data_IF_346430081926
#
_entry.id   IF_346430081926
#
_cell.length_a   1.000
_cell.length_b   1.000
_cell.length_c   1.000
_cell.angle_alpha   90.00
_cell.angle_beta   90.00
_cell.angle_gamma   90.00
#
_symmetry.space_group_name_H-M   'P 1'
#
loop_
_entity.id
_entity.type
_entity.pdbx_description
1 polymer ?
#
# COMPACT_ATOMS: atom_id res chain seq x y z
N UNK A 1 10.24 19.84 -4.77
CA UNK A 1 11.29 18.50 -3.67
C UNK A 1 11.07 19.17 -2.23
N UNK A 2 10.61 17.98 -1.94
CA UNK A 2 10.45 18.25 0.09
C UNK A 2 11.86 18.08 1.24
N UNK A 3 11.50 18.49 2.17
CA UNK A 3 12.44 18.65 2.64
C UNK A 3 13.99 16.90 2.90
N UNK A 4 13.12 16.17 2.42
CA UNK A 4 14.03 14.76 2.19
C UNK A 4 14.36 14.41 0.96
N UNK A 5 14.52 15.43 -0.03
CA UNK A 5 14.54 15.23 -1.50
C UNK A 5 13.38 13.90 -2.14
N UNK A 6 12.94 13.83 -1.41
CA UNK A 6 11.79 13.04 -2.96
C UNK A 6 10.78 14.35 -3.45
N UNK A 7 10.65 13.84 -4.42
CA UNK A 7 9.35 14.79 -5.34
C UNK A 7 8.29 14.59 -5.11
N UNK A 8 7.68 16.22 -4.97
CA UNK A 8 6.35 16.56 -5.20
C UNK A 8 6.06 17.53 -5.89
N UNK A 9 4.74 17.70 -6.62
CA UNK A 9 3.80 18.19 -7.49
C UNK A 9 3.25 19.19 -7.47
N UNK A 10 2.56 20.10 -8.09
CA UNK A 10 1.72 21.02 -7.71
C UNK A 10 0.30 19.97 -7.91
N UNK A 11 0.50 18.03 -8.72
CA UNK A 11 -0.64 17.85 -8.88
C UNK A 11 -0.81 16.91 -6.96
N UNK A 12 0.31 16.55 -6.55
CA UNK A 12 0.32 15.57 -5.41
C UNK A 12 -0.74 16.67 -4.30
N UNK A 13 -0.42 17.90 -4.44
CA UNK A 13 -0.60 19.19 -3.58
C UNK A 13 -2.31 19.36 -4.20
N UNK A 14 -2.85 19.13 -5.40
CA UNK A 14 -3.86 19.90 -6.07
C UNK A 14 -4.85 18.67 -5.63
N UNK A 15 -5.15 17.38 -5.63
CA UNK A 15 -4.83 16.22 -5.45
C UNK A 15 -5.92 16.00 -4.24
N UNK A 16 -4.93 16.04 -3.33
CA UNK A 16 -4.39 16.15 -1.71
C UNK A 16 -5.87 17.16 -1.41
N UNK A 17 -6.08 18.03 -1.94
CA UNK A 17 -7.04 19.46 -1.71
C UNK A 17 -8.24 19.25 -2.25
N UNK A 18 -8.05 18.40 -3.06
CA UNK A 18 -9.65 17.90 -3.66
C UNK A 18 -10.20 16.68 -2.81
N UNK A 19 -9.29 15.63 -2.84
CA UNK A 19 -9.84 15.09 -1.60
C UNK A 19 -10.17 15.18 -0.48
N UNK A 20 -9.73 16.05 0.15
CA UNK A 20 -10.07 17.05 1.55
C UNK A 20 -11.79 17.66 1.19
N UNK A 21 -11.50 18.16 0.15
CA UNK A 21 -12.50 18.90 -0.24
C UNK A 21 -13.84 17.99 -0.17
N UNK A 22 -13.66 16.75 -0.77
CA UNK A 22 -14.85 16.29 -1.13
C UNK A 22 -15.27 15.65 0.03
N UNK A 23 -13.82 14.67 1.01
CA UNK A 23 -14.40 13.96 2.03
C UNK A 23 -15.22 15.01 2.94
N UNK A 24 -14.77 16.42 3.38
CA UNK A 24 -15.16 17.49 4.01
C UNK A 24 -16.68 17.66 4.10
N UNK A 25 -16.89 17.37 2.40
CA UNK A 25 -18.28 17.84 1.91
C UNK A 25 -19.66 17.03 2.34
N UNK A 26 -18.74 15.88 2.65
CA UNK A 26 -20.14 14.54 2.63
C UNK A 26 -19.68 14.38 4.76
N UNK A 27 -18.79 14.42 5.48
CA UNK A 27 -18.49 13.66 6.14
C UNK A 27 -17.14 15.40 7.10
N UNK A 28 -17.95 15.98 7.13
CA UNK A 28 -17.41 17.41 8.05
C UNK A 28 -16.92 17.09 9.19
N UNK A 29 -17.12 15.89 9.99
CA UNK A 29 -16.69 16.03 11.30
C UNK A 29 -15.43 14.93 11.53
N UNK A 30 -15.22 14.21 10.35
CA UNK A 30 -13.85 12.98 10.17
C UNK A 30 -13.23 13.88 10.23
N UNK A 31 -11.55 13.10 10.66
CA UNK A 31 -9.96 13.12 10.65
C UNK A 31 -9.47 13.04 9.30
N UNK A 32 -8.49 13.73 8.83
CA UNK A 32 -7.37 13.21 7.34
C UNK A 32 -6.66 13.32 7.99
N UNK A 33 -5.18 12.26 7.35
CA UNK A 33 -4.29 11.92 7.33
C UNK A 33 -3.69 12.19 5.77
N UNK A 34 -3.07 13.61 5.24
CA UNK A 34 -2.59 13.16 4.02
C UNK A 34 -1.27 13.40 4.03
N UNK A 35 -0.52 13.19 2.77
CA UNK A 35 1.04 13.12 2.53
C UNK A 35 1.31 14.68 2.49
N UNK A 36 0.28 15.26 1.75
CA UNK A 36 0.90 17.12 1.76
C UNK A 36 0.73 17.78 2.58
N UNK A 37 -0.15 17.59 3.41
CA UNK A 37 -0.97 18.80 4.57
C UNK A 37 -0.81 18.21 5.90
N UNK A 38 -0.68 16.74 5.69
CA UNK A 38 -0.73 16.25 6.80
C UNK A 38 -1.69 15.93 7.74
N UNK A 39 -2.21 16.34 9.10
CA UNK A 39 -2.94 15.67 9.78
C UNK A 39 -3.97 16.62 10.00
N UNK A 40 -5.52 16.49 10.02
CA UNK A 40 -6.70 17.46 10.53
C UNK A 40 -7.61 17.02 11.76
N UNK A 41 -7.78 17.59 12.72
CA UNK A 41 -8.69 16.55 13.45
C UNK A 41 -9.98 16.78 13.07
N UNK A 42 -10.62 15.79 13.84
CA UNK A 42 -12.26 15.36 13.97
C UNK A 42 -12.69 14.89 15.20
N UNK A 43 -14.26 15.43 15.23
CA UNK A 43 -14.70 14.75 16.28
C UNK A 43 -15.42 13.60 16.34
N UNK A 44 -15.47 12.87 14.82
CA UNK A 44 -15.76 11.53 15.16
C UNK A 44 -14.92 10.40 14.64
N UNK A 45 -15.30 9.59 15.12
CA UNK A 45 -14.27 7.84 15.15
C UNK A 45 -13.81 7.67 14.19
N UNK A 46 -13.29 8.79 12.47
CA UNK A 46 -13.24 8.34 11.79
C UNK A 46 -11.86 8.90 10.84
N UNK A 47 -10.99 8.15 10.32
CA UNK A 47 -9.69 9.45 10.07
C UNK A 47 -9.81 8.60 8.57
N UNK A 48 -9.66 9.23 7.54
CA UNK A 48 -9.08 9.17 6.22
C UNK A 48 -7.68 8.98 6.07
N UNK A 49 -7.11 8.20 5.60
CA UNK A 49 -5.58 7.91 5.33
C UNK A 49 -5.65 8.00 3.84
N UNK A 50 -5.06 9.24 3.46
CA UNK A 50 -4.73 9.50 1.99
C UNK A 50 -3.72 9.82 1.12
N UNK A 51 -3.12 8.89 0.40
CA UNK A 51 -1.79 9.89 -0.82
C UNK A 51 -2.95 9.86 -1.65
N UNK A 52 -2.55 11.10 -2.63
CA UNK A 52 -2.87 11.64 -3.70
C UNK A 52 -2.45 10.80 -4.68
N UNK A 53 -1.08 10.93 -5.11
CA UNK A 53 -0.15 10.32 -5.82
C UNK A 53 0.78 9.50 -5.16
N UNK A 54 0.74 8.16 -4.60
CA UNK A 54 1.85 7.25 -4.21
C UNK A 54 2.68 7.01 -5.72
N UNK A 55 3.61 6.64 -5.73
CA UNK A 55 4.86 6.86 -7.05
C UNK A 55 4.55 7.68 -7.63
N UNK A 56 4.82 9.23 -6.85
CA UNK A 56 5.25 10.55 -7.80
C UNK A 56 6.69 10.23 -8.55
N UNK A 57 7.41 9.51 -7.98
CA UNK A 57 8.57 9.29 -8.84
C UNK A 57 8.24 9.00 -10.38
N UNK A 58 7.19 7.72 -10.69
CA UNK A 58 6.60 7.07 -11.37
C UNK A 58 6.17 8.34 -12.60
N UNK A 59 5.02 9.08 -12.18
CA UNK A 59 3.83 10.01 -12.22
C UNK A 59 5.15 11.10 -13.12
N UNK A 60 5.88 11.47 -12.69
CA UNK A 60 7.57 12.67 -13.26
C UNK A 60 8.23 12.31 -13.95
N UNK A 61 7.98 10.58 -14.03
CA UNK A 61 9.07 10.26 -15.17
C UNK A 61 7.87 9.72 -16.07
N UNK A 62 6.13 9.88 -16.57
CA UNK A 62 5.55 9.35 -17.33
C UNK A 62 5.17 7.98 -17.34
N UNK A 63 5.57 7.36 -16.50
CA UNK A 63 5.41 5.55 -15.85
C UNK A 63 4.41 5.68 -15.53
N UNK A 64 3.04 4.83 -16.04
CA UNK A 64 1.72 4.58 -15.59
C UNK A 64 1.84 3.50 -14.38
N UNK A 65 2.88 3.57 -13.64
CA UNK A 65 3.14 3.24 -12.37
C UNK A 65 2.88 3.66 -10.99
N UNK A 66 1.89 4.41 -10.99
CA UNK A 66 1.52 5.35 -9.95
C UNK A 66 -0.51 5.52 -9.65
N UNK A 67 -0.87 6.09 -8.34
CA UNK A 67 -1.65 5.85 -8.05
C UNK A 67 -2.46 6.39 -6.69
N UNK A 68 -3.65 6.73 -6.56
CA UNK A 68 -4.45 7.19 -5.54
C UNK A 68 -4.62 6.37 -4.32
N UNK A 69 -4.22 6.54 -3.06
CA UNK A 69 -4.63 5.33 -2.25
C UNK A 69 -5.48 6.24 -1.15
N UNK A 70 -6.34 5.31 -0.98
CA UNK A 70 -7.70 5.87 0.33
C UNK A 70 -7.86 4.63 1.20
N UNK A 71 -7.33 4.97 2.32
CA UNK A 71 -8.24 4.16 3.80
C UNK A 71 -8.64 4.87 4.60
N UNK A 72 -9.90 4.26 5.62
CA UNK A 72 -10.77 4.64 6.13
C UNK A 72 -10.56 4.00 7.33
N UNK A 73 -9.90 4.90 8.33
CA UNK A 73 -9.88 4.13 9.80
C UNK A 73 -11.03 4.22 10.45
N UNK A 74 -11.56 3.40 11.10
CA UNK A 74 -12.28 3.71 12.62
C UNK A 74 -11.46 2.99 13.53
N UNK A 75 -11.26 3.70 15.26
CA UNK A 75 -10.98 3.34 16.36
C UNK A 75 -9.65 2.37 15.95
N UNK A 76 -9.02 3.06 15.03
CA UNK A 76 -7.51 1.97 15.01
C UNK A 76 -7.69 0.93 13.68
N UNK A 77 -8.51 0.36 13.44
CA UNK A 77 -9.10 -0.75 12.13
C UNK A 77 -9.07 0.19 10.75
N UNK A 78 -8.67 -0.44 9.97
CA UNK A 78 -9.01 0.16 8.35
C UNK A 78 -10.14 -0.74 7.89
N UNK A 79 -11.51 -0.24 8.00
CA UNK A 79 -12.65 -0.61 7.35
C UNK A 79 -13.08 -0.50 5.70
N UNK A 80 -12.34 0.44 5.03
CA UNK A 80 -12.12 0.53 3.83
C UNK A 80 -11.53 1.14 2.87
N UNK A 81 -11.11 0.94 1.85
CA UNK A 81 -9.85 1.23 1.44
C UNK A 81 -9.83 1.20 -0.51
N UNK A 82 -8.93 1.94 -1.02
CA UNK A 82 -8.95 2.22 -2.38
C UNK A 82 -7.84 2.50 -3.21
N UNK A 83 -7.79 1.82 -3.87
CA UNK A 83 -6.22 1.95 -4.76
C UNK A 83 -6.62 2.04 -6.35
N UNK A 84 -6.59 3.56 -6.45
CA UNK A 84 -7.13 3.62 -8.17
C UNK A 84 -5.70 3.90 -8.93
N UNK A 85 -5.56 3.14 -9.83
CA UNK A 85 -4.82 3.79 -11.10
C UNK A 85 -4.93 3.99 -12.39
N UNK A 86 -4.94 5.79 -12.36
CA UNK A 86 -5.85 6.44 -12.86
C UNK A 86 -5.10 6.41 -14.47
N UNK A 87 -3.66 6.17 -14.23
CA UNK A 87 -3.40 5.57 -16.04
C UNK A 87 -3.77 4.38 -16.49
N UNK A 88 -4.85 3.56 -15.79
CA UNK A 88 -4.85 2.26 -16.07
C UNK A 88 -6.48 2.16 -16.02
N UNK A 89 -7.15 3.25 -15.41
CA UNK A 89 -8.40 3.06 -14.92
C UNK A 89 -8.68 1.93 -14.70
N UNK A 90 -8.57 1.57 -13.88
CA UNK A 90 -8.35 0.09 -12.20
C UNK A 90 -8.52 1.18 -11.24
N UNK A 91 -9.51 0.17 -10.64
CA UNK A 91 -10.10 0.66 -9.09
C UNK A 91 -10.35 -0.70 -8.49
N UNK A 92 -9.16 -0.64 -7.23
CA UNK A 92 -8.94 -1.90 -6.62
C UNK A 92 -10.07 -1.33 -5.18
N UNK A 93 -11.13 -1.92 -4.40
CA UNK A 93 -11.81 -1.51 -3.61
C UNK A 93 -12.36 -2.34 -2.51
N UNK A 94 -11.96 -1.87 -1.49
CA UNK A 94 -12.90 -3.03 -0.57
C UNK A 94 -13.54 -2.55 0.56
N UNK A 95 -14.45 -3.23 1.30
CA UNK A 95 -14.96 -2.97 2.81
C UNK A 95 -14.82 -4.00 3.68
N UNK A 96 -14.95 -3.45 4.80
CA UNK A 96 -14.43 -4.45 5.71
C UNK A 96 -16.06 -5.38 5.43
N UNK A 97 -16.25 -7.21 5.32
CA UNK A 97 -16.99 -8.22 5.11
C UNK A 97 -17.91 -7.49 3.89
N UNK A 98 -17.17 -6.96 3.20
CA UNK A 98 -17.75 -7.17 1.69
C UNK A 98 -17.04 -7.51 0.16
N UNK A 99 -15.83 -8.04 0.58
CA UNK A 99 -15.32 -8.39 -0.51
C UNK A 99 -13.95 -7.54 -0.81
N UNK A 100 -13.79 -8.00 -1.54
CA UNK A 100 -12.44 -6.81 -2.61
C UNK A 100 -12.37 -6.97 -4.23
N UNK A 101 -13.01 -5.89 -4.74
CA UNK A 101 -13.11 -5.97 -6.34
C UNK A 101 -11.88 -5.13 -6.87
N UNK A 102 -11.99 -5.33 -8.32
CA UNK A 102 -10.95 -4.59 -9.50
C UNK A 102 -12.57 -3.94 -10.22
N UNK A 103 -12.31 -2.67 -10.29
CA UNK A 103 -13.66 -2.11 -11.39
C UNK A 103 -14.92 -3.08 -11.50
N UNK A 104 -15.51 -2.70 -9.87
CA UNK A 104 -16.79 -3.75 -9.22
C UNK A 104 -16.76 -5.32 -9.73
N UNK A 105 -15.95 -5.87 -10.22
CA UNK A 105 -15.69 -7.71 -10.03
C UNK A 105 -14.75 -7.75 -8.97
N UNK A 106 -15.34 -8.96 -8.65
CA UNK A 106 -14.58 -9.85 -7.14
C UNK A 106 -12.96 -9.76 -7.62
N UNK A 107 -12.17 -9.59 -6.94
CA UNK A 107 -10.76 -10.22 -7.50
C UNK A 107 -10.54 -10.59 -5.78
N UNK A 108 -8.91 -11.53 -6.02
CA UNK A 108 -8.31 -12.30 -4.68
C UNK A 108 -6.50 -12.51 -5.24
N UNK A 109 -6.18 -12.65 -4.54
CA UNK A 109 -4.77 -12.52 -4.48
C UNK A 109 -4.74 -14.08 -5.01
N UNK A 110 -3.33 -14.43 -5.55
CA UNK A 110 -2.95 -15.48 -6.29
C UNK A 110 -2.70 -16.52 -4.90
N UNK A 111 -3.15 -18.08 -5.75
CA UNK A 111 -2.28 -18.83 -4.29
C UNK A 111 -1.27 -19.96 -4.84
N UNK A 112 -0.37 -19.36 -4.97
CA UNK A 112 1.44 -20.15 -5.61
C UNK A 112 2.17 -20.36 -4.43
N UNK A 113 3.47 -21.74 -4.46
CA UNK A 113 3.66 -21.82 -3.90
C UNK A 113 5.70 -20.49 -3.96
N UNK A 114 6.27 -20.44 -2.82
CA UNK A 114 7.18 -19.47 -2.90
C UNK A 114 8.32 -19.25 -4.15
N UNK A 115 8.47 -20.85 -4.60
CA UNK A 115 9.77 -20.71 -5.65
C UNK A 115 9.03 -20.33 -7.12
N UNK A 116 7.47 -20.42 -6.95
CA UNK A 116 6.89 -19.42 -7.97
C UNK A 116 6.66 -18.20 -7.90
N UNK A 117 6.76 -17.62 -7.15
CA UNK A 117 6.19 -16.32 -6.50
C UNK A 117 7.02 -14.94 -7.32
N UNK A 118 6.18 -14.22 -7.49
CA UNK A 118 7.05 -12.61 -8.27
C UNK A 118 6.97 -11.51 -6.87
N UNK A 119 7.89 -11.46 -6.78
CA UNK A 119 8.59 -10.56 -5.49
C UNK A 119 8.95 -8.80 -6.26
N UNK A 120 7.75 -7.95 -5.80
CA UNK A 120 7.53 -6.48 -6.12
C UNK A 120 8.13 -5.91 -5.10
N UNK A 121 9.11 -4.78 -5.02
CA UNK A 121 9.44 -3.45 -3.83
C UNK A 121 9.39 -2.01 -4.96
N UNK A 122 9.05 -0.75 -3.38
CA UNK A 122 9.57 0.21 -4.24
C UNK A 122 10.71 0.37 -4.65
N UNK A 123 11.85 -0.09 -3.86
CA UNK A 123 13.43 -0.03 -4.20
C UNK A 123 14.30 -1.14 -4.21
N UNK A 124 14.76 -1.88 -4.48
CA UNK A 124 16.06 -2.76 -4.44
C UNK A 124 16.78 -2.06 -3.81
N UNK A 125 17.53 -0.98 -3.60
CA UNK A 125 18.19 -0.55 -2.81
C UNK A 125 18.04 -0.19 -1.99
N UNK A 126 17.39 0.20 -1.53
CA UNK A 126 16.09 0.39 -0.35
C UNK A 126 16.25 -1.05 0.71
N UNK A 127 15.26 -1.92 -0.31
CA UNK A 127 15.44 -3.40 0.79
C UNK A 127 16.98 -4.16 0.89
N UNK A 128 17.90 -3.96 0.24
CA UNK A 128 19.06 -4.22 0.16
C UNK A 128 19.70 -3.57 1.70
N UNK A 129 19.62 -2.66 1.53
CA UNK A 129 20.23 -2.15 2.33
C UNK A 129 19.54 -1.45 4.02
N UNK A 130 18.16 -2.33 3.84
CA UNK A 130 17.39 -2.68 5.00
C UNK A 130 17.71 -3.61 5.23
N UNK A 131 17.91 -4.77 4.77
CA UNK A 131 18.15 -6.11 5.87
C UNK A 131 18.55 -7.70 4.70
N UNK A 132 19.48 -8.18 4.86
CA UNK A 132 19.71 -9.24 4.14
C UNK A 132 18.60 -10.26 3.95
N UNK A 133 17.48 -9.93 4.96
CA UNK A 133 16.30 -10.77 4.34
C UNK A 133 16.08 -10.76 3.49
N UNK A 134 15.78 -9.40 2.29
CA UNK A 134 15.35 -9.18 0.71
C UNK A 134 16.09 -10.03 0.22
N UNK A 135 17.63 -10.35 0.38
CA UNK A 135 18.11 -11.42 -0.70
C UNK A 135 17.70 -12.51 -0.01
N UNK A 136 17.65 -12.85 1.22
CA UNK A 136 16.88 -14.37 1.17
C UNK A 136 15.75 -14.55 0.90
N UNK A 137 14.76 -14.00 0.55
CA UNK A 137 13.62 -14.03 0.00
C UNK A 137 13.80 -14.14 -1.31
N UNK A 138 14.23 -13.40 -2.40
CA UNK A 138 14.42 -12.66 -3.45
C UNK A 138 15.28 -14.60 -4.33
N UNK A 139 16.23 -14.84 -3.32
CA UNK A 139 17.19 -16.15 -4.00
C UNK A 139 15.92 -17.45 -3.73
N UNK A 140 14.83 -17.52 -2.91
CA UNK A 140 13.75 -18.46 -2.88
C UNK A 140 12.36 -18.66 -3.92
N UNK A 141 12.32 -17.23 -4.65
CA UNK A 141 11.50 -16.50 -5.26
C UNK A 141 11.77 -16.68 -6.89
N UNK A 142 10.49 -16.42 -7.88
CA UNK A 142 11.30 -17.10 -9.00
C UNK A 142 11.24 -15.69 -9.81
N UNK A 143 10.61 -13.96 -9.11
CA UNK A 143 11.66 -13.46 -9.87
C UNK A 143 11.10 -11.82 -9.19
N UNK A 144 12.12 -11.17 -9.31
CA UNK A 144 12.30 -9.58 -8.44
C UNK A 144 11.95 -8.57 -9.69
N UNK A 145 10.71 -7.41 -9.33
CA UNK A 145 10.94 -6.17 -10.30
C UNK A 145 10.66 -5.01 -9.48
N UNK A 146 11.07 -3.81 -9.31
CA UNK A 146 10.83 -2.75 -8.75
C UNK A 146 8.99 -2.00 -9.49
N UNK A 147 8.39 -2.58 -10.00
CA UNK A 147 6.74 -2.38 -10.39
C UNK A 147 6.46 -2.10 -8.93
N UNK A 148 6.60 -1.36 -8.23
CA UNK A 148 6.49 -1.45 -6.34
C UNK A 148 5.53 -0.21 -5.83
N UNK A 149 4.97 0.27 -5.24
CA UNK A 149 4.21 1.59 -5.06
C UNK A 149 2.23 0.97 -5.09
N UNK A 150 1.35 2.02 -5.36
CA UNK A 150 0.36 1.63 -5.53
C UNK A 150 0.08 0.43 -6.53
N UNK A 151 0.69 0.92 -7.25
CA UNK A 151 0.67 -0.51 -8.55
C UNK A 151 0.70 -2.11 -8.09
N UNK A 152 1.90 -2.18 -7.40
CA UNK A 152 2.22 -3.16 -6.94
C UNK A 152 1.05 -4.22 -6.28
N UNK A 153 0.91 -2.98 -4.60
CA UNK A 153 0.29 -3.60 -4.41
C UNK A 153 -1.50 -3.94 -4.87
N UNK A 154 -1.87 -3.01 -5.77
CA UNK A 154 -2.93 -3.07 -6.65
C UNK A 154 -2.84 -4.54 -7.52
N UNK A 155 -1.90 -4.97 -8.16
CA UNK A 155 -1.20 -5.94 -8.44
C UNK A 155 -1.27 -7.58 -7.73
N UNK A 156 -0.65 -7.67 -6.76
CA UNK A 156 -1.12 -8.63 -5.93
C UNK A 156 -2.40 -8.57 -5.59
N UNK A 157 -3.23 -7.78 -4.54
CA UNK A 157 -4.62 -7.45 -4.61
C UNK A 157 -5.01 -8.81 -5.31
N UNK A 158 -4.82 -8.32 -7.00
CA UNK A 158 -5.55 -8.88 -8.24
C UNK A 158 -4.90 -10.22 -8.27
N UNK A 159 -3.98 -10.70 -7.76
CA UNK A 159 -3.72 -12.28 -7.85
C UNK A 159 -2.44 -12.25 -9.33
N UNK A 160 -2.25 -11.30 -9.50
CA UNK A 160 -1.46 -10.83 -10.84
C UNK A 160 0.50 -10.85 -10.66
N UNK A 161 0.53 -10.76 -9.18
CA UNK A 161 1.97 -10.72 -8.74
C UNK A 161 1.15 -11.19 -7.13
N UNK A 162 2.47 -11.77 -6.63
CA UNK A 162 2.51 -12.32 -5.14
C UNK A 162 3.01 -12.23 -4.19
N UNK A 163 3.61 -11.08 -3.86
CA UNK A 163 4.09 -10.32 -2.80
C UNK A 163 4.84 -9.13 -3.21
N UNK A 164 4.20 -7.94 -2.02
CA UNK A 164 4.60 -6.88 -2.17
C UNK A 164 5.80 -6.25 -1.35
N UNK A 165 6.51 -5.59 -1.21
CA UNK A 165 7.66 -5.38 -0.07
C UNK A 165 8.23 -3.73 -0.17
N UNK A 166 8.01 -2.94 0.59
CA UNK A 166 7.97 -1.57 0.88
C UNK A 166 8.88 -1.29 2.68
N UNK A 167 10.41 -1.66 2.37
CA UNK A 167 11.31 -1.62 3.41
C UNK A 167 11.36 -0.27 4.30
N UNK A 168 10.99 0.98 3.45
CA UNK A 168 10.49 2.06 4.30
C UNK A 168 9.17 2.53 3.66
N UNK A 169 8.22 3.33 4.61
CA UNK A 169 7.26 3.39 3.95
C UNK A 169 6.13 4.69 4.69
N UNK A 170 5.41 5.72 4.55
CA UNK A 170 4.75 6.05 5.52
C UNK A 170 3.51 5.62 5.77
N UNK A 171 2.16 6.31 6.65
CA UNK A 171 1.01 5.77 6.94
C UNK A 171 0.24 5.43 5.71
N UNK A 172 0.38 6.77 4.85
CA UNK A 172 -0.62 6.95 3.28
C UNK A 172 -0.19 5.93 2.61
N UNK A 173 0.98 5.77 2.26
CA UNK A 173 1.75 4.41 1.36
C UNK A 173 0.99 3.21 1.40
N UNK A 174 0.52 3.04 2.65
CA UNK A 174 0.16 1.55 2.97
C UNK A 174 -1.25 1.74 3.62
N UNK A 175 -2.09 2.72 3.56
CA UNK A 175 -3.44 2.52 4.13
C UNK A 175 -4.84 2.06 4.27
N UNK A 176 -4.92 1.67 2.70
CA UNK A 176 -5.90 1.09 2.22
C UNK A 176 -5.63 -0.95 2.56
N UNK A 177 -4.37 -1.23 2.89
CA UNK A 177 -3.95 -2.72 2.53
C UNK A 177 -4.61 -3.34 3.78
N UNK A 178 -4.15 -3.10 4.43
CA UNK A 178 -5.09 -3.92 5.30
C UNK A 178 -6.69 -4.16 4.94
N UNK A 179 -7.91 -3.56 5.02
CA UNK A 179 -8.90 -4.14 4.25
C UNK A 179 -8.82 -4.57 3.13
N UNK A 180 -8.05 -4.42 2.28
CA UNK A 180 -8.06 -4.83 0.47
C UNK A 180 -7.40 -6.23 0.89
N UNK A 181 -6.62 -6.69 1.40
CA UNK A 181 -5.70 -8.07 1.46
C UNK A 181 -6.79 -8.86 2.50
N UNK A 182 -6.95 -8.37 3.56
CA UNK A 182 -8.28 -9.15 4.15
C UNK A 182 -9.10 -9.65 3.24
N UNK A 183 -9.82 -8.96 2.19
CA UNK A 183 -11.09 -9.21 1.72
C UNK A 183 -10.37 -10.06 0.03
N UNK A 184 -9.42 -9.74 -0.55
CA UNK A 184 -8.77 -10.35 -1.10
C UNK A 184 -8.50 -12.22 -0.81
N UNK A 185 -8.33 -12.27 0.82
CA UNK A 185 -7.84 -13.42 0.96
C UNK A 185 -6.52 -13.54 0.86
N UNK A 186 -5.45 -12.17 1.19
CA UNK A 186 -4.66 -11.93 1.37
C UNK A 186 -4.32 -11.58 3.45
N UNK A 187 -2.94 -11.13 3.23
CA UNK A 187 -2.27 -10.65 4.39
C UNK A 187 -1.06 -9.70 4.40
N UNK A 188 -1.23 -8.69 5.33
CA UNK A 188 -0.06 -7.59 5.38
C UNK A 188 0.20 -7.41 6.81
N UNK A 189 1.22 -6.74 6.68
CA UNK A 189 1.84 -6.71 8.01
C UNK A 189 2.99 -5.62 8.26
N UNK A 190 4.00 -5.10 9.13
CA UNK A 190 5.40 -4.54 9.03
C UNK A 190 5.92 -5.86 9.09
N UNK A 191 7.32 -6.12 8.43
CA UNK A 191 8.36 -7.05 8.74
C UNK A 191 8.64 -8.01 9.78
N UNK A 192 8.39 -7.42 10.91
CA UNK A 192 7.87 -7.90 12.28
C UNK A 192 6.50 -7.95 12.43
N UNK A 193 5.59 -8.24 11.58
CA UNK A 193 4.21 -9.38 11.52
C UNK A 193 2.99 -8.34 12.47
N UNK A 194 3.45 -6.82 12.78
CA UNK A 194 2.16 -6.06 13.21
C UNK A 194 1.37 -5.10 12.29
N UNK A 195 0.28 -5.83 12.54
CA UNK A 195 -1.27 -5.24 11.59
C UNK A 195 -1.14 -3.66 12.02
N UNK A 196 -0.10 -2.95 11.17
CA UNK A 196 0.25 -1.50 12.05
C UNK A 196 0.50 -0.84 10.84
N UNK A 197 -0.23 0.27 10.13
CA UNK A 197 -0.12 1.06 8.87
C UNK A 197 1.40 2.48 9.32
N UNK A 198 1.22 2.54 10.57
CA UNK A 198 2.18 3.46 11.84
C UNK A 198 3.69 2.96 11.14
N UNK A 199 3.78 1.40 11.08
CA UNK A 199 5.40 0.71 11.07
C UNK A 199 6.08 1.36 9.86
N UNK A 200 7.59 1.60 9.88
CA UNK A 200 8.20 2.32 8.98
C UNK A 200 8.44 1.37 7.60
N UNK A 201 8.50 -0.39 7.88
CA UNK A 201 8.31 -0.62 6.90
C UNK A 201 6.62 -2.11 6.65
N UNK A 202 6.72 -2.30 5.46
CA UNK A 202 5.40 -3.07 5.06
C UNK A 202 5.61 -4.45 4.43
N UNK A 203 4.98 -5.40 3.71
CA UNK A 203 4.79 -6.30 2.98
C UNK A 203 3.49 -6.41 3.00
N UNK A 204 2.80 -7.41 1.78
CA UNK A 204 1.56 -7.53 1.67
C UNK A 204 1.83 -9.07 0.36
N UNK A 205 0.51 -10.33 0.90
CA UNK A 205 1.09 -11.15 0.27
C UNK A 205 -0.46 -12.31 0.49
N UNK A 206 -0.41 -13.22 -0.46
CA UNK A 206 -1.51 -14.37 0.00
C UNK A 206 -1.31 -14.59 1.42
N UNK A 207 -2.85 -15.49 2.00
CA UNK A 207 -2.66 -16.04 3.20
C UNK A 207 -1.96 -17.33 3.18
N UNK A 208 -1.34 -18.15 2.12
CA UNK A 208 -0.28 -19.06 2.38
C UNK A 208 1.16 -18.50 2.07
N UNK A 209 1.34 -17.77 1.39
CA UNK A 209 3.03 -17.58 1.50
C UNK A 209 3.05 -16.32 2.74
N UNK A 210 2.35 -15.42 3.59
CA UNK A 210 2.83 -14.74 4.37
C UNK A 210 3.32 -15.44 5.58
N UNK A 211 3.34 -16.44 6.50
CA UNK A 211 4.12 -17.32 7.14
C UNK A 211 5.43 -17.54 6.75
N UNK A 212 5.52 -17.83 5.60
CA UNK A 212 6.72 -18.04 5.11
C UNK A 212 7.83 -16.85 4.60
N UNK A 213 6.88 -15.74 4.39
CA UNK A 213 7.29 -14.71 4.02
C UNK A 213 8.10 -13.68 5.40
N UNK A 214 6.99 -13.92 5.98
CA UNK A 214 7.19 -13.55 7.57
C UNK A 214 8.18 -13.59 8.15
N UNK A 215 8.25 -15.12 8.12
CA UNK A 215 9.68 -15.87 8.99
C UNK A 215 11.31 -15.23 8.34
N UNK A 216 10.98 -15.21 6.99
CA UNK A 216 12.44 -14.78 6.15
C UNK A 216 12.26 -13.01 6.86
N UNK A 217 10.92 -11.99 6.82
CA UNK A 217 11.45 -10.90 6.69
C UNK A 217 11.72 -10.01 8.48
N UNK A 218 11.06 -11.31 8.93
CA UNK A 218 11.49 -10.94 10.74
C UNK A 218 12.59 -11.33 11.42
N UNK A 219 13.61 -11.52 10.31
CA UNK A 219 15.05 -11.72 10.84
C UNK A 219 15.64 -10.49 10.39
N UNK A 220 15.10 -9.32 10.09
CA UNK A 220 15.50 -8.08 9.65
C UNK A 220 15.82 -7.30 11.38
N UNK A 221 16.89 -6.28 11.31
CA UNK A 221 17.32 -5.69 12.51
C UNK A 221 15.77 -4.87 12.58
N UNK A 222 15.59 -4.30 14.15
CA UNK A 222 15.17 -3.13 14.06
C UNK A 222 15.18 -1.85 13.92
N UNK A 223 14.14 -1.03 13.81
CA UNK A 223 14.77 0.37 12.93
C UNK A 223 15.33 1.35 13.75
#
# INVERSE_FOLDING_TARGET
>A
MKGDNTPVTIADKEGERVLRQCILSHFPDHAILGEEEGASEGTAPFRWVCDPIDGTKAFVAGVPLYGTLIGVEREGEIVAGVIYLPALDEMVAAGKGLGCTINGRTCRVADKPLEQAVVVCSSIVRSQKRSEAFAQLTEKTYLQRTWGDAFGYARVAMGQLDIMLDPVKSPWDVGPMPVIFAEAGGRCSTWKGESDIYGRDFFATSARLYPQVLKILSSAPDF
#
